data_IF_600425649355
#
_entry.id   IF_600425649355
#
_cell.length_a   1.000
_cell.length_b   1.000
_cell.length_c   1.000
_cell.angle_alpha   90.00
_cell.angle_beta   90.00
_cell.angle_gamma   90.00
#
_symmetry.space_group_name_H-M   'P 1'
#
loop_
_entity.id
_entity.type
_entity.pdbx_description
1 polymer ?
#
# COMPACT_ATOMS: atom_id res chain seq x y z
N UNK A 1 -7.08 -7.50 -6.25
CA UNK A 1 -7.81 -9.07 -5.86
C UNK A 1 -8.80 -9.53 -7.45
N UNK A 2 -8.17 -10.62 -7.90
CA UNK A 2 -8.83 -11.13 -8.88
C UNK A 2 -10.22 -11.04 -9.23
N UNK A 3 -11.44 -10.83 -9.81
CA UNK A 3 -12.82 -11.57 -9.54
C UNK A 3 -13.06 -12.87 -9.09
N UNK A 4 -12.19 -13.77 -9.49
CA UNK A 4 -12.68 -15.13 -8.92
C UNK A 4 -11.89 -15.14 -7.22
N UNK A 5 -11.14 -14.46 -6.90
CA UNK A 5 -10.80 -14.41 -5.60
C UNK A 5 -11.81 -13.93 -4.61
N UNK A 6 -12.32 -12.85 -4.78
CA UNK A 6 -13.03 -11.29 -3.91
C UNK A 6 -14.93 -12.28 -4.60
N UNK A 7 -15.02 -12.56 -5.66
CA UNK A 7 -16.91 -12.75 -5.91
C UNK A 7 -16.99 -11.84 -6.72
N UNK A 8 -18.44 -12.07 -7.52
CA UNK A 8 -19.07 -11.11 -8.06
C UNK A 8 -20.29 -11.92 -8.06
N UNK A 9 -21.30 -11.15 -8.95
CA UNK A 9 -22.76 -11.37 -8.82
C UNK A 9 -23.46 -11.00 -10.67
N UNK A 10 -23.91 -12.01 -10.89
CA UNK A 10 -24.71 -11.80 -11.87
C UNK A 10 -26.08 -10.89 -11.53
N UNK A 11 -26.67 -10.29 -13.05
CA UNK A 11 -27.93 -9.34 -12.59
C UNK A 11 -28.90 -10.54 -12.26
N UNK A 12 -28.61 -11.55 -13.03
CA UNK A 12 -29.69 -12.21 -12.56
C UNK A 12 -29.82 -13.65 -11.59
N UNK A 13 -28.76 -12.95 -10.81
CA UNK A 13 -28.59 -14.05 -9.20
C UNK A 13 -29.55 -13.35 -8.27
N UNK A 14 -29.83 -13.99 -7.47
CA UNK A 14 -30.90 -13.39 -6.55
C UNK A 14 -29.84 -12.90 -5.24
N UNK A 15 -31.02 -12.31 -3.86
CA UNK A 15 -30.74 -12.24 -2.85
C UNK A 15 -30.18 -13.30 -2.31
N UNK A 16 -30.65 -15.25 -2.12
CA UNK A 16 -30.33 -15.43 -1.47
C UNK A 16 -28.62 -15.83 -1.71
N UNK A 17 -28.39 -15.68 -3.70
CA UNK A 17 -27.06 -16.02 -3.33
C UNK A 17 -26.08 -14.90 -3.58
N UNK A 18 -26.74 -13.66 -3.70
CA UNK A 18 -25.61 -12.61 -2.80
C UNK A 18 -25.60 -13.26 -0.95
N UNK A 19 -25.81 -13.25 -0.16
CA UNK A 19 -26.11 -13.61 1.38
C UNK A 19 -25.16 -14.75 1.40
N UNK A 20 -25.20 -15.81 1.04
CA UNK A 20 -24.44 -17.00 0.72
C UNK A 20 -22.69 -16.36 0.17
N UNK A 21 -23.09 -15.25 -0.72
CA UNK A 21 -21.45 -14.82 -1.21
C UNK A 21 -20.54 -14.46 -0.15
N UNK A 22 -21.87 -13.25 0.57
CA UNK A 22 -21.12 -12.88 2.09
C UNK A 22 -20.88 -13.56 2.86
N UNK A 23 -21.58 -14.39 3.52
CA UNK A 23 -21.03 -15.93 4.15
C UNK A 23 -19.85 -16.44 3.95
N UNK A 24 -19.57 -17.11 2.64
CA UNK A 24 -18.07 -17.22 2.06
C UNK A 24 -16.90 -16.33 2.18
N UNK A 25 -16.91 -15.13 1.85
CA UNK A 25 -15.99 -14.08 1.37
C UNK A 25 -15.98 -13.01 2.78
N UNK A 26 -16.79 -12.81 3.89
CA UNK A 26 -16.47 -12.37 4.57
C UNK A 26 -16.18 -10.94 3.92
N UNK A 27 -16.91 -10.45 2.78
CA UNK A 27 -17.63 -9.77 2.54
C UNK A 27 -18.82 -9.10 2.15
N UNK A 28 -19.13 -7.87 2.45
CA UNK A 28 -20.53 -7.11 2.09
C UNK A 28 -20.85 -6.31 0.89
N UNK A 29 -19.85 -6.37 -0.12
CA UNK A 29 -20.01 -5.42 -1.50
C UNK A 29 -19.69 -6.56 -2.46
N UNK A 30 -20.39 -6.61 -3.61
CA UNK A 30 -19.90 -7.19 -4.39
C UNK A 30 -19.91 -6.16 -6.00
N UNK A 31 -19.05 -6.59 -7.35
CA UNK A 31 -19.87 -5.89 -8.41
C UNK A 31 -20.65 -7.04 -8.84
N UNK A 32 -21.68 -6.33 -9.68
CA UNK A 32 -22.85 -6.86 -10.70
C UNK A 32 -22.38 -6.87 -12.02
N UNK A 33 -22.17 -8.56 -12.85
CA UNK A 33 -22.05 -7.94 -14.27
C UNK A 33 -23.28 -8.62 -15.01
N UNK A 34 -23.14 -8.63 -16.27
CA UNK A 34 -24.11 -9.21 -16.77
C UNK A 34 -23.71 -9.97 -17.38
N UNK A 35 -24.15 -10.73 -18.81
CA UNK A 35 -23.82 -11.87 -19.46
C UNK A 35 -22.95 -11.92 -19.83
N UNK A 36 -21.91 -9.98 -20.18
CA UNK A 36 -21.04 -10.37 -21.29
C UNK A 36 -19.74 -9.40 -20.23
N UNK A 37 -19.72 -10.00 -19.14
CA UNK A 37 -18.90 -9.55 -17.96
C UNK A 37 -19.02 -8.37 -17.40
N UNK A 38 -19.69 -7.53 -18.40
CA UNK A 38 -19.70 -6.38 -18.26
C UNK A 38 -20.15 -5.58 -16.73
N UNK A 39 -19.19 -4.86 -15.93
CA UNK A 39 -19.95 -4.10 -14.43
C UNK A 39 -21.15 -3.24 -14.75
N UNK A 40 -22.60 -3.40 -14.63
CA UNK A 40 -23.74 -2.91 -14.37
C UNK A 40 -24.08 -2.43 -13.11
N UNK A 41 -23.31 -3.09 -12.19
CA UNK A 41 -23.95 -2.58 -10.89
C UNK A 41 -22.91 -2.92 -9.76
N UNK A 42 -23.11 -2.52 -8.41
CA UNK A 42 -22.66 -2.82 -7.19
C UNK A 42 -23.70 -3.31 -6.36
N UNK A 43 -23.79 -4.29 -5.58
CA UNK A 43 -24.82 -5.04 -4.35
C UNK A 43 -23.96 -4.66 -3.19
N UNK A 44 -24.60 -4.04 -1.61
CA UNK A 44 -24.25 -4.18 -1.09
C UNK A 44 -25.69 -4.67 0.20
N UNK A 45 -24.73 -4.79 1.28
CA UNK A 45 -25.46 -5.40 2.84
C UNK A 45 -26.99 -4.24 2.34
N UNK A 46 -26.88 -2.93 2.34
CA UNK A 46 -27.92 -1.97 2.50
C UNK A 46 -29.18 -2.16 1.48
N UNK A 47 -28.45 -2.76 0.21
CA UNK A 47 -29.54 -2.68 -1.02
C UNK A 47 -30.10 -3.87 -0.87
N UNK A 48 -29.35 -5.01 -0.06
CA UNK A 48 -30.36 -6.18 0.04
C UNK A 48 -30.76 -7.09 1.30
N UNK A 49 -30.04 -6.16 2.12
CA UNK A 49 -30.56 -6.58 3.78
C UNK A 49 -31.69 -7.31 4.07
N UNK A 50 -33.06 -6.09 3.67
CA UNK A 50 -34.36 -6.35 3.96
C UNK A 50 -35.33 -6.91 3.15
N UNK A 51 -34.71 -7.43 1.87
CA UNK A 51 -35.35 -7.59 0.59
C UNK A 51 -35.59 -9.27 0.70
N UNK A 52 -36.30 -9.63 -0.15
CA UNK A 52 -37.59 -11.00 -0.14
C UNK A 52 -35.72 -11.77 -0.79
N UNK A 53 -35.39 -13.17 0.09
CA UNK A 53 -34.63 -14.04 -0.69
C UNK A 53 -34.52 -14.29 -2.24
N UNK A 54 -35.59 -14.30 -2.64
CA UNK A 54 -36.35 -14.41 -4.12
C UNK A 54 -36.11 -13.40 -5.37
N UNK A 55 -35.44 -12.26 -4.60
CA UNK A 55 -35.54 -11.01 -5.26
C UNK A 55 -34.24 -10.96 -6.21
N UNK A 56 -34.32 -10.88 -7.61
CA UNK A 56 -33.55 -10.37 -8.53
C UNK A 56 -32.16 -9.47 -8.48
N UNK A 57 -31.00 -9.26 -7.87
CA UNK A 57 -30.17 -8.56 -7.84
C UNK A 57 -30.09 -7.29 -9.02
N UNK A 58 -30.79 -7.20 -10.15
CA UNK A 58 -31.08 -6.41 -10.63
C UNK A 58 -32.21 -5.18 -10.63
N UNK A 59 -32.81 -5.54 -9.68
CA UNK A 59 -33.91 -5.16 -9.14
C UNK A 59 -33.06 -4.18 -7.52
N UNK A 60 -32.30 -4.45 -7.10
CA UNK A 60 -31.74 -3.76 -5.82
C UNK A 60 -30.60 -3.43 -5.88
N UNK A 61 -29.54 -4.12 -6.90
CA UNK A 61 -28.32 -3.20 -7.65
C UNK A 61 -28.21 -2.09 -7.72
N UNK A 62 -27.22 -0.93 -6.51
CA UNK A 62 -26.81 0.12 -7.03
C UNK A 62 -26.58 0.06 -8.38
N UNK A 63 -26.58 0.85 -9.66
CA UNK A 63 -26.34 0.89 -10.95
C UNK A 63 -25.25 2.18 -11.57
N UNK A 64 -24.97 3.17 -10.32
CA UNK A 64 -24.30 4.28 -10.73
C UNK A 64 -22.90 3.78 -10.08
N UNK A 65 -22.00 3.38 -10.51
CA UNK A 65 -21.05 2.75 -9.99
C UNK A 65 -19.70 3.64 -10.94
N UNK A 66 -18.81 4.04 -9.34
CA UNK A 66 -17.33 4.69 -9.88
C UNK A 66 -16.16 3.31 -10.25
N UNK A 67 -16.28 2.82 -11.24
CA UNK A 67 -15.37 2.10 -11.44
C UNK A 67 -13.56 2.82 -12.26
N UNK A 68 -12.40 1.94 -12.14
CA UNK A 68 -10.90 2.54 -12.20
C UNK A 68 -10.43 1.20 -13.36
N UNK A 69 -9.43 1.51 -14.42
CA UNK A 69 -9.16 0.77 -15.12
C UNK A 69 -7.60 0.40 -14.43
N UNK A 70 -6.24 -0.01 -15.17
CA UNK A 70 -5.63 -0.86 -14.99
C UNK A 70 -4.38 0.17 -14.94
N UNK A 71 -4.65 1.38 -15.56
CA UNK A 71 -3.51 1.93 -15.74
C UNK A 71 -3.88 3.24 -14.90
N UNK A 72 -4.60 3.17 -13.88
CA UNK A 72 -4.65 4.31 -13.07
C UNK A 72 -3.77 4.08 -11.88
N UNK A 73 -3.51 5.07 -11.48
CA UNK A 73 -2.35 5.42 -10.59
C UNK A 73 -3.29 4.96 -8.97
N UNK A 74 -2.81 3.95 -8.15
CA UNK A 74 -3.39 3.54 -6.60
C UNK A 74 -3.84 5.12 -6.02
N UNK A 75 -2.90 6.05 -6.05
CA UNK A 75 -3.17 7.53 -4.98
C UNK A 75 -4.47 7.64 -5.49
N UNK A 76 -4.81 8.37 -7.10
CA UNK A 76 -5.82 8.70 -7.25
C UNK A 76 -7.17 7.78 -6.98
N UNK A 77 -7.19 6.33 -7.03
CA UNK A 77 -8.04 5.97 -6.71
C UNK A 77 -8.49 5.44 -5.01
N UNK A 78 -7.29 5.56 -4.18
CA UNK A 78 -7.51 5.87 -2.61
C UNK A 78 -7.83 7.46 -2.26
N UNK A 79 -7.45 8.57 -2.77
CA UNK A 79 -7.98 9.19 -2.86
C UNK A 79 -9.65 9.67 -2.93
N UNK A 80 -10.13 9.03 -3.47
CA UNK A 80 -11.63 8.64 -4.31
C UNK A 80 -12.38 7.84 -3.62
N UNK A 81 -12.19 6.84 -3.29
CA UNK A 81 -12.61 6.20 -2.25
C UNK A 81 -12.57 6.81 -0.81
N UNK A 82 -11.77 7.52 -0.53
CA UNK A 82 -12.11 8.35 0.87
C UNK A 82 -12.99 9.75 0.89
N UNK A 83 -13.06 10.26 -0.74
CA UNK A 83 -14.17 11.29 -0.92
C UNK A 83 -15.43 11.15 -0.58
N UNK A 84 -15.21 9.90 -1.61
CA UNK A 84 -17.00 9.13 -1.60
C UNK A 84 -17.61 8.09 -0.73
N UNK A 85 -16.57 7.94 0.13
CA UNK A 85 -16.51 6.89 1.01
C UNK A 85 -16.43 5.53 0.71
N UNK A 86 -16.11 5.10 -0.41
CA UNK A 86 -16.23 3.76 -1.21
C UNK A 86 -15.21 2.37 -0.18
N UNK A 87 -15.32 1.43 -0.45
CA UNK A 87 -15.18 0.03 0.32
C UNK A 87 -14.42 -0.24 -0.82
N UNK A 88 -14.86 -0.79 -1.73
CA UNK A 88 -14.60 -1.72 -2.73
C UNK A 88 -14.83 -0.67 -4.26
N UNK A 89 -13.94 -0.94 -5.09
CA UNK A 89 -13.95 -0.03 -6.51
C UNK A 89 -13.81 -1.15 -7.46
N UNK A 90 -14.70 -1.82 -8.54
CA UNK A 90 -14.29 -2.52 -9.78
C UNK A 90 -13.28 -1.96 -10.51
N UNK A 91 -12.47 -2.80 -10.84
CA UNK A 91 -11.26 -2.59 -11.82
C UNK A 91 -11.84 -3.69 -13.10
N UNK A 92 -11.78 -2.32 -14.01
CA UNK A 92 -12.18 -2.71 -15.45
C UNK A 92 -11.23 -2.77 -16.60
N UNK A 93 -11.30 -3.46 -17.52
CA UNK A 93 -10.69 -3.16 -19.13
C UNK A 93 -11.51 -1.91 -19.84
N UNK A 94 -11.02 -1.10 -21.02
CA UNK A 94 -11.70 -0.40 -21.87
C UNK A 94 -13.07 -0.78 -21.94
N UNK A 95 -13.53 -1.87 -22.65
CA UNK A 95 -14.47 -2.49 -22.56
C UNK A 95 -15.17 -2.24 -21.30
N UNK A 96 -15.13 -2.00 -20.20
CA UNK A 96 -15.90 -1.95 -18.95
C UNK A 96 -15.97 -3.36 -18.49
N UNK A 97 -15.48 -4.80 -18.76
CA UNK A 97 -15.30 -6.17 -18.83
C UNK A 97 -14.83 -5.83 -17.17
N UNK A 98 -15.12 -6.43 -16.22
CA UNK A 98 -14.77 -6.83 -15.05
C UNK A 98 -13.35 -7.60 -14.54
N UNK A 99 -12.52 -7.43 -14.46
CA UNK A 99 -10.75 -7.97 -14.13
C UNK A 99 -11.10 -8.51 -12.43
N UNK A 100 -11.17 -7.36 -11.52
CA UNK A 100 -11.34 -7.40 -10.26
C UNK A 100 -11.52 -6.68 -9.44
N UNK A 101 -11.15 -6.49 -8.30
CA UNK A 101 -11.46 -5.48 -7.54
C UNK A 101 -10.55 -4.64 -6.91
N UNK A 102 -10.38 -3.13 -6.31
CA UNK A 102 -9.94 -2.74 -5.39
C UNK A 102 -10.55 -2.31 -4.12
N UNK A 103 -9.97 -3.13 -2.86
CA UNK A 103 -10.94 -2.48 -1.55
C UNK A 103 -9.92 -1.62 -0.70
N UNK A 104 -10.37 -0.87 0.18
CA UNK A 104 -10.19 -0.28 1.23
C UNK A 104 -8.96 -0.92 1.60
N UNK A 105 -8.95 -1.67 2.00
CA UNK A 105 -7.76 -2.84 2.39
C UNK A 105 -6.51 -2.66 1.54
N UNK A 106 -6.99 -3.18 0.37
CA UNK A 106 -5.80 -3.57 -0.60
C UNK A 106 -4.64 -2.27 -0.23
N UNK A 107 -5.94 -1.14 -0.40
CA UNK A 107 -5.08 0.50 -0.83
C UNK A 107 -4.23 0.57 0.51
N UNK A 108 -4.76 0.68 1.80
CA UNK A 108 -3.92 0.58 2.87
C UNK A 108 -2.57 -0.55 3.31
N UNK A 109 -2.73 -1.54 2.59
CA UNK A 109 -1.52 -2.74 2.54
C UNK A 109 -0.36 -1.72 1.36
N UNK A 110 -0.80 -1.38 0.31
CA UNK A 110 0.12 -0.76 -0.88
C UNK A 110 0.79 0.18 -0.02
N UNK A 111 -0.27 1.57 0.44
CA UNK A 111 0.48 2.40 1.28
C UNK A 111 1.68 2.01 2.26
N UNK A 112 1.01 1.27 3.36
CA UNK A 112 1.94 1.13 4.64
C UNK A 112 3.00 0.59 3.66
N UNK A 113 3.19 -0.72 2.85
CA UNK A 113 4.84 -0.95 2.11
C UNK A 113 5.24 -0.44 1.17
N UNK A 114 4.36 1.06 0.98
CA UNK A 114 5.28 2.20 0.44
C UNK A 114 5.99 3.01 1.23
N UNK A 115 5.34 2.64 2.62
CA UNK A 115 5.89 4.18 3.47
C UNK A 115 7.21 3.47 3.67
N UNK A 116 6.91 2.55 4.57
CA UNK A 116 8.29 0.97 5.10
C UNK A 116 9.59 1.63 4.32
N UNK A 117 9.48 1.50 2.96
CA UNK A 117 10.41 1.73 2.15
C UNK A 117 11.55 3.33 1.24
N UNK A 118 11.13 3.95 2.10
CA UNK A 118 11.13 5.22 0.87
C UNK A 118 11.77 6.22 2.24
N UNK A 119 12.02 5.95 3.36
CA UNK A 119 12.37 7.32 4.27
C UNK A 119 14.13 6.47 4.46
N UNK A 120 15.43 6.59 4.31
CA UNK A 120 16.29 6.51 4.69
C UNK A 120 16.84 5.89 6.04
N UNK A 121 16.87 5.10 6.61
CA UNK A 121 17.52 4.71 8.19
C UNK A 121 18.50 6.06 8.37
N UNK A 122 18.31 6.34 9.94
CA UNK A 122 19.26 7.39 10.51
C UNK A 122 20.66 7.31 9.94
N UNK A 123 21.27 5.88 10.14
CA UNK A 123 22.83 5.47 9.30
C UNK A 123 22.56 5.68 8.14
N UNK A 124 21.67 5.36 7.13
CA UNK A 124 21.47 5.67 5.77
C UNK A 124 21.62 6.89 5.16
N UNK A 125 20.87 8.38 6.33
CA UNK A 125 21.55 9.47 6.18
C UNK A 125 22.35 10.32 6.68
N UNK A 126 23.52 9.46 7.63
CA UNK A 126 24.36 9.61 7.80
C UNK A 126 25.37 9.03 6.56
N UNK A 127 25.56 8.22 6.37
CA UNK A 127 26.34 7.52 5.50
C UNK A 127 26.23 8.38 3.88
N UNK A 128 25.43 9.17 3.53
CA UNK A 128 25.27 9.64 2.57
C UNK A 128 25.43 10.88 2.07
N UNK A 129 25.76 11.41 3.89
CA UNK A 129 26.79 12.76 4.13
C UNK A 129 28.39 12.73 4.16
N UNK A 130 28.68 11.43 4.33
CA UNK A 130 30.07 10.97 4.08
C UNK A 130 31.00 10.94 2.48
N UNK A 131 32.19 11.76 2.29
CA UNK A 131 32.82 11.68 1.54
C UNK A 131 34.13 11.43 1.70
N UNK A 132 34.54 10.65 0.97
CA UNK A 132 35.89 9.59 1.60
C UNK A 132 36.79 10.11 0.40
N UNK A 133 38.29 10.76 1.04
CA UNK A 133 39.29 11.19 0.30
C UNK A 133 40.59 10.82 0.83
N UNK A 134 41.52 9.68 0.01
CA UNK A 134 42.37 9.16 0.33
C UNK A 134 42.50 8.57 1.81
N UNK A 135 42.82 9.51 3.06
CA UNK A 135 43.02 9.55 4.17
C UNK A 135 42.35 10.43 4.88
N UNK A 136 41.04 10.97 4.69
CA UNK A 136 40.30 11.56 5.09
C UNK A 136 38.79 11.83 4.95
N UNK A 137 37.89 11.46 5.90
CA UNK A 137 36.93 11.58 5.83
C UNK A 137 35.82 12.76 5.88
N UNK A 138 35.29 13.34 5.09
CA UNK A 138 34.61 14.74 5.18
C UNK A 138 33.05 14.78 5.48
N UNK A 139 32.71 15.12 6.28
CA UNK A 139 30.77 14.76 6.86
C UNK A 139 30.54 16.46 6.41
N UNK A 140 29.49 16.71 5.62
CA UNK A 140 28.64 17.41 5.16
C UNK A 140 27.55 17.64 6.51
N UNK A 141 27.49 18.31 7.52
CA UNK A 141 26.83 18.45 9.00
C UNK A 141 25.55 19.17 8.57
N UNK A 142 24.49 18.50 8.73
CA UNK A 142 22.85 19.16 8.73
C UNK A 142 22.86 19.55 10.03
N UNK A 143 21.47 20.36 10.47
CA UNK A 143 21.22 20.49 11.71
C UNK A 143 20.27 19.86 12.54
N UNK A 144 19.91 18.53 11.90
CA UNK A 144 19.50 17.77 12.62
C UNK A 144 20.59 16.31 13.46
N UNK A 145 21.77 17.06 13.19
CA UNK A 145 23.25 16.24 13.45
C UNK A 145 23.92 17.03 14.64
N UNK A 146 23.02 18.28 14.70
CA UNK A 146 23.75 18.96 15.92
C UNK A 146 22.66 18.90 17.09
N UNK A 147 23.33 19.15 18.59
CA UNK A 147 22.54 19.38 19.71
C UNK A 147 22.42 20.84 19.46
N UNK A 148 21.52 21.43 20.81
CA UNK A 148 21.21 22.79 20.82
C UNK A 148 22.14 23.43 21.27
N UNK A 149 23.37 23.27 21.37
CA UNK A 149 24.35 23.96 21.81
C UNK A 149 25.39 23.94 20.63
N UNK A 150 24.75 23.39 19.27
CA UNK A 150 25.76 23.81 18.03
C UNK A 150 26.65 22.32 17.74
N UNK A 151 26.75 21.49 19.04
CA UNK A 151 28.33 20.53 18.91
C UNK A 151 27.29 19.16 17.96
N UNK A 152 28.14 18.45 17.34
CA UNK A 152 28.03 17.32 16.84
C UNK A 152 27.00 16.26 18.16
N UNK A 153 25.92 16.02 17.58
CA UNK A 153 25.38 14.89 18.47
C UNK A 153 26.04 13.27 18.98
N UNK A 154 26.54 12.87 19.92
CA UNK A 154 27.19 11.69 19.86
C UNK A 154 26.61 10.43 18.86
N UNK A 155 25.31 10.12 19.13
CA UNK A 155 24.62 9.11 18.02
C UNK A 155 25.52 9.84 16.99
N UNK A 156 25.58 10.44 16.01
CA UNK A 156 25.78 11.27 14.92
C UNK A 156 27.59 10.79 14.89
N UNK A 157 28.48 10.93 15.63
CA UNK A 157 29.86 11.03 16.05
C UNK A 157 29.94 9.13 15.54
N UNK A 158 29.17 8.57 16.56
CA UNK A 158 29.26 6.84 16.55
C UNK A 158 28.70 6.62 15.01
N UNK A 159 27.83 7.17 14.64
CA UNK A 159 27.26 6.38 13.44
C UNK A 159 28.43 6.73 12.15
N UNK A 160 29.32 7.75 12.41
CA UNK A 160 30.17 8.36 11.40
C UNK A 160 31.37 7.11 11.93
N UNK A 161 31.90 7.07 12.86
CA UNK A 161 32.89 6.12 13.35
C UNK A 161 32.57 4.81 12.59
N UNK A 162 31.45 4.59 12.77
CA UNK A 162 30.61 3.06 12.21
C UNK A 162 31.01 3.31 10.92
N UNK A 163 30.59 3.81 10.43
CA UNK A 163 30.50 3.98 8.48
C UNK A 163 32.39 4.18 8.25
N UNK A 164 32.71 4.84 8.94
CA UNK A 164 34.54 3.89 8.79
C UNK A 164 35.00 3.42 8.87
N UNK A 165 34.93 2.67 9.90
CA UNK A 165 35.36 1.35 10.26
C UNK A 165 34.43 0.52 9.27
N UNK A 166 33.66 -0.13 8.87
CA UNK A 166 33.00 -0.62 8.22
C UNK A 166 33.71 -0.39 6.36
N UNK A 167 34.08 0.75 6.04
CA UNK A 167 34.83 0.97 4.82
C UNK A 167 36.16 0.86 4.90
N UNK A 168 36.90 1.11 6.22
CA UNK A 168 38.29 0.57 6.10
C UNK A 168 38.08 -1.26 6.39
N UNK A 169 37.59 -1.89 6.73
CA UNK A 169 37.03 -3.68 6.69
C UNK A 169 36.89 -3.83 5.26
N UNK A 170 36.22 -3.57 4.89
CA UNK A 170 35.52 -3.56 3.37
C UNK A 170 36.94 -3.49 2.43
N UNK A 171 37.63 -2.08 2.57
CA UNK A 171 38.40 -2.12 1.47
C UNK A 171 39.88 -3.04 1.94
N UNK A 172 40.17 -3.65 3.15
CA UNK A 172 41.63 -4.31 3.49
C UNK A 172 40.75 -6.00 3.34
N UNK A 173 39.85 -5.91 2.37
CA UNK A 173 39.87 -7.39 2.36
C UNK A 173 39.57 -8.42 3.23
N UNK A 174 39.42 -8.24 4.61
CA UNK A 174 38.97 -9.05 5.70
C UNK A 174 37.97 -8.84 6.67
N UNK A 175 37.39 -10.01 6.98
CA UNK A 175 35.77 -9.82 7.54
C UNK A 175 36.34 -9.41 9.10
N UNK A 176 36.28 -8.62 9.43
CA UNK A 176 36.77 -7.44 11.42
C UNK A 176 35.27 -7.28 11.52
N UNK A 177 34.79 -7.75 12.99
CA UNK A 177 33.75 -7.50 13.61
C UNK A 177 34.39 -6.42 14.44
N UNK A 178 33.06 -5.06 14.69
CA UNK A 178 33.41 -4.14 15.62
C UNK A 178 33.17 -4.85 16.76
N UNK A 179 33.88 -5.11 17.86
CA UNK A 179 33.96 -5.86 19.44
C UNK A 179 33.51 -4.58 20.16
N UNK A 180 34.43 -3.29 20.03
CA UNK A 180 34.12 -2.59 21.06
C UNK A 180 34.68 -0.93 19.99
N UNK A 181 33.98 0.20 20.39
CA UNK A 181 33.86 1.46 21.06
C UNK A 181 34.23 2.51 21.88
N UNK A 182 35.08 2.97 21.91
CA UNK A 182 35.51 4.30 22.73
C UNK A 182 35.22 5.20 22.46
N UNK A 183 34.60 6.15 23.14
CA UNK A 183 34.51 7.66 22.45
C UNK A 183 34.90 8.26 23.69
N UNK A 184 36.23 9.03 23.79
CA UNK A 184 36.47 9.99 24.82
C UNK A 184 36.25 11.43 24.80
#
# INVERSE_FOLDING_TARGET
>A
RTCHEYGFLQETDTVKDYLDLVRKNRSSRFPVINQHKVVVGVVTMRDAGDKSPGTTIDKVMTRTVYMTGLATNIANVSQRMIAEDFEMVPVVRSNQTLLGVITRRDVMEKMSRSQVSTLPTFSEQIGQKLSYHHDEVVITVEPFMLEKNGVLANGVLSEILTHMTQDLVVNSGRNLIIEQMLIY
#
